data_IF_594292348062
#
_entry.id   IF_594292348062
#
_cell.length_a   1.000
_cell.length_b   1.000
_cell.length_c   1.000
_cell.angle_alpha   90.00
_cell.angle_beta   90.00
_cell.angle_gamma   90.00
#
_symmetry.space_group_name_H-M   'P 1'
#
loop_
_entity.id
_entity.type
_entity.pdbx_description
1 polymer ?
#
# COMPACT_ATOMS: atom_id res chain seq x y z
N UNK A 1 3.91 -3.97 12.58
CA UNK A 1 2.71 -4.54 12.51
C UNK A 1 1.96 -4.06 13.95
N UNK A 2 0.37 -3.50 13.96
CA UNK A 2 0.21 -3.44 15.27
C UNK A 2 -1.46 -3.89 14.98
N UNK A 3 -1.80 -4.34 16.32
CA UNK A 3 -3.27 -5.01 16.46
C UNK A 3 -4.39 -4.08 17.20
N UNK A 4 -4.99 -3.75 16.29
CA UNK A 4 -6.26 -2.76 16.40
C UNK A 4 -7.67 -3.42 16.06
N UNK A 5 -8.38 -2.83 17.16
CA UNK A 5 -10.06 -3.76 16.89
C UNK A 5 -9.74 -5.42 16.51
N UNK A 6 -8.79 -6.31 17.15
CA UNK A 6 -8.68 -7.52 16.77
C UNK A 6 -8.05 -7.52 15.43
N UNK A 7 -7.73 -6.88 14.30
CA UNK A 7 -7.37 -7.00 13.57
C UNK A 7 -5.75 -6.29 13.48
N UNK A 8 -4.87 -7.19 12.56
CA UNK A 8 -3.42 -6.63 12.22
C UNK A 8 -3.33 -5.62 11.11
N UNK A 9 -2.74 -4.44 11.42
CA UNK A 9 -2.46 -3.59 10.43
C UNK A 9 -0.56 -3.51 9.90
N UNK A 10 -1.02 -3.48 8.82
CA UNK A 10 0.27 -3.44 7.96
C UNK A 10 0.31 -2.41 6.98
N UNK A 11 1.84 -1.38 7.60
CA UNK A 11 1.54 -0.43 6.31
C UNK A 11 3.03 -0.82 5.40
N UNK A 12 3.01 -0.36 4.43
CA UNK A 12 3.85 0.22 3.34
C UNK A 12 4.02 1.37 3.09
N UNK A 13 5.73 2.47 3.44
CA UNK A 13 5.56 3.53 3.12
C UNK A 13 6.73 3.82 1.95
N UNK A 14 6.32 4.32 0.50
CA UNK A 14 7.61 4.31 -0.26
C UNK A 14 7.90 5.61 -0.30
N UNK A 15 8.94 5.83 -0.28
CA UNK A 15 9.28 7.38 -0.09
C UNK A 15 10.04 7.41 -1.24
N UNK A 16 10.56 9.02 -1.96
CA UNK A 16 11.16 8.78 -3.84
C UNK A 16 11.14 10.52 -3.40
N UNK A 17 12.15 11.24 -4.03
CA UNK A 17 12.02 13.01 -4.06
C UNK A 17 11.10 13.12 -5.24
N UNK A 18 11.52 12.21 -6.57
CA UNK A 18 10.43 12.67 -7.52
C UNK A 18 9.35 11.86 -7.61
N UNK A 19 8.18 12.39 -7.38
CA UNK A 19 6.65 12.10 -7.01
C UNK A 19 6.56 11.53 -8.64
N UNK A 20 6.76 11.66 -10.62
CA UNK A 20 6.17 11.00 -11.18
C UNK A 20 6.28 9.72 -11.63
N UNK A 21 8.15 9.37 -10.98
CA UNK A 21 8.25 8.16 -10.61
C UNK A 21 8.14 7.32 -9.79
N UNK A 22 7.46 7.53 -8.31
CA UNK A 22 6.67 7.03 -8.01
C UNK A 22 5.30 6.60 -8.29
N UNK A 23 4.67 7.22 -8.64
CA UNK A 23 3.71 7.21 -9.67
C UNK A 23 4.01 5.96 -10.70
N UNK A 24 4.67 6.11 -11.40
CA UNK A 24 4.75 5.21 -12.37
C UNK A 24 5.05 3.80 -11.72
N UNK A 25 6.03 3.67 -10.30
CA UNK A 25 6.29 2.38 -9.86
C UNK A 25 4.57 1.71 -8.91
N UNK A 26 4.07 2.83 -8.89
CA UNK A 26 2.94 2.44 -8.19
C UNK A 26 1.58 1.71 -9.32
N UNK A 27 1.93 2.62 -10.09
CA UNK A 27 1.08 2.03 -11.66
C UNK A 27 1.20 0.94 -12.20
N UNK A 28 2.56 0.57 -12.23
CA UNK A 28 2.95 -0.82 -12.54
C UNK A 28 2.59 -2.13 -11.19
N UNK A 29 2.99 -1.94 -9.89
CA UNK A 29 2.90 -2.93 -9.10
C UNK A 29 1.24 -2.99 -8.35
N UNK A 30 0.69 -1.71 -8.72
CA UNK A 30 -0.72 -1.70 -7.65
C UNK A 30 -1.55 -3.11 -8.66
N UNK A 31 -1.69 -3.30 -9.46
CA UNK A 31 -2.56 -3.83 -9.66
C UNK A 31 -2.05 -5.43 -9.85
N UNK A 32 -0.93 -5.96 -10.36
CA UNK A 32 -0.39 -7.26 -9.52
C UNK A 32 -0.72 -7.84 -7.87
N UNK A 33 -0.40 -6.75 -7.34
CA UNK A 33 -0.78 -6.62 -5.74
C UNK A 33 -2.30 -7.23 -5.74
N UNK A 34 -3.01 -6.31 -6.28
CA UNK A 34 -4.71 -6.66 -6.05
C UNK A 34 -4.93 -8.29 -6.84
N UNK A 35 -3.99 -8.94 -7.79
CA UNK A 35 -4.49 -9.88 -8.70
C UNK A 35 -3.42 -11.47 -7.52
N UNK A 36 -3.08 -11.04 -6.55
CA UNK A 36 -2.06 -12.04 -5.61
C UNK A 36 -3.50 -12.77 -5.02
N UNK A 37 -3.08 -14.25 -4.88
CA UNK A 37 -4.17 -15.03 -4.35
C UNK A 37 -4.60 -14.42 -2.40
N UNK A 38 -3.55 -14.20 -2.06
CA UNK A 38 -4.30 -13.84 -0.57
C UNK A 38 -4.15 -12.43 -0.69
N UNK A 39 -4.73 -11.66 -1.87
CA UNK A 39 -5.06 -10.28 -1.35
C UNK A 39 -6.69 -10.81 -0.84
N UNK A 40 -7.27 -11.54 -1.80
CA UNK A 40 -8.72 -12.04 -1.58
C UNK A 40 -9.27 -11.63 0.01
N UNK A 41 -8.23 -12.09 1.10
CA UNK A 41 -8.26 -11.96 2.26
C UNK A 41 -8.01 -11.12 3.43
N UNK A 42 -7.35 -9.88 2.20
CA UNK A 42 -6.64 -8.69 2.88
C UNK A 42 -8.15 -7.41 3.00
N UNK A 43 -7.63 -6.23 3.42
CA UNK A 43 -8.58 -5.01 3.04
C UNK A 43 -7.45 -4.12 2.67
N UNK A 44 -6.96 -4.14 1.50
CA UNK A 44 -5.76 -3.33 0.64
C UNK A 44 -6.39 -1.91 0.72
N UNK A 45 -5.30 -0.67 0.47
CA UNK A 45 -5.47 0.57 0.58
C UNK A 45 -4.28 1.09 0.36
N UNK A 46 -4.68 2.18 -1.05
CA UNK A 46 -3.62 3.01 -1.21
C UNK A 46 -3.57 4.41 -0.70
N UNK A 47 -2.62 4.97 -0.30
CA UNK A 47 -3.02 6.29 0.24
C UNK A 47 -1.95 6.87 -0.35
N UNK A 48 -1.71 8.08 -1.14
CA UNK A 48 -1.09 8.90 -2.43
C UNK A 48 -0.95 10.46 -1.02
N UNK A 49 0.64 10.46 -0.57
CA UNK A 49 0.49 11.69 0.02
C UNK A 49 -0.25 11.40 1.10
N UNK A 50 0.48 10.21 2.05
CA UNK A 50 -0.43 10.03 3.56
C UNK A 50 0.29 11.29 4.40
N UNK A 51 -0.68 11.90 5.49
CA UNK A 51 -0.15 12.86 6.58
C UNK A 51 -0.34 12.10 8.04
N UNK A 52 0.62 12.12 8.48
CA UNK A 52 0.83 11.58 9.93
C UNK A 52 1.68 10.29 9.72
N UNK A 53 2.12 10.00 8.72
CA UNK A 53 2.84 8.69 9.06
C UNK A 53 4.06 7.95 9.95
#
# INVERSE_FOLDING_TARGET
MSKKNSRYHVQLLLLGKNRQQLHHVLNQWWQPVLALPNAKYLKLTLDIDPVGW
#
